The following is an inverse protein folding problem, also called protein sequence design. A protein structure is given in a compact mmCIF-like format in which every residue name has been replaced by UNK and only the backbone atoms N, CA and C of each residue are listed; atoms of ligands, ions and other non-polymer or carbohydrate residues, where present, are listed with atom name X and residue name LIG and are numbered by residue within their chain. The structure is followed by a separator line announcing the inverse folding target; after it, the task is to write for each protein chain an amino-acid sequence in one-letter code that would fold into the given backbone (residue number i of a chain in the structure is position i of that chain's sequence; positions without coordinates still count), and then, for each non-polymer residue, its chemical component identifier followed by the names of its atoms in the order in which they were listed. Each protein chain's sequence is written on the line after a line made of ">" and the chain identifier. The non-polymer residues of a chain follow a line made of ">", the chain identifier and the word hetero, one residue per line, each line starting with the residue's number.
data_IF_488653019716
#
_entry.id   IF_488653019716
#
_cell.length_a   1.000
_cell.length_b   1.000
_cell.length_c   1.000
_cell.angle_alpha   90.00
_cell.angle_beta   90.00
_cell.angle_gamma   90.00
#
_symmetry.space_group_name_H-M   'P 1'
#
loop_
_entity.id
_entity.type
_entity.pdbx_description
1 polymer ?
#
# COMPACT_ATOMS: atom_id res chain seq x y z
N UNK A 1 -3.32 -12.84 -6.61
CA UNK A 1 -4.61 -12.78 -6.24
C UNK A 1 -5.53 -12.18 -6.86
N UNK A 2 -6.95 -12.10 -7.32
CA UNK A 2 -7.82 -11.23 -7.97
C UNK A 2 -8.25 -9.94 -6.70
N UNK A 3 -8.22 -8.51 -7.00
CA UNK A 3 -8.28 -7.60 -6.08
C UNK A 3 -9.82 -7.21 -6.16
N UNK A 4 -11.08 -7.61 -7.34
CA UNK A 4 -11.78 -7.26 -7.25
C UNK A 4 -13.45 -7.46 -6.56
N UNK A 5 -12.92 -7.91 -5.66
CA UNK A 5 -13.66 -7.92 -4.05
C UNK A 5 -13.19 -7.02 -3.64
N UNK A 6 -11.95 -5.99 -3.96
CA UNK A 6 -12.14 -4.42 -3.17
C UNK A 6 -13.32 -3.51 -3.63
N UNK A 7 -13.82 -4.36 -4.90
CA UNK A 7 -15.10 -3.23 -5.66
C UNK A 7 -16.35 -3.86 -5.11
N UNK A 8 -16.37 -4.96 -4.38
CA UNK A 8 -17.62 -5.82 -4.55
C UNK A 8 -18.14 -4.94 -2.95
N UNK A 9 -19.58 -4.37 -3.63
CA UNK A 9 -20.61 -3.81 -2.69
C UNK A 9 -21.14 -4.71 -1.77
N UNK A 10 -21.16 -6.06 -1.94
CA UNK A 10 -21.53 -6.89 -1.42
C UNK A 10 -20.96 -7.52 0.16
N UNK A 11 -20.39 -6.92 1.08
CA UNK A 11 -19.36 -6.90 1.77
C UNK A 11 -19.93 -8.28 2.85
N UNK A 12 -20.63 -8.66 2.42
CA UNK A 12 -21.62 -10.31 3.08
C UNK A 12 -21.15 -11.35 1.96
N UNK A 13 -20.20 -10.96 0.79
CA UNK A 13 -20.24 -12.13 0.00
C UNK A 13 -18.87 -12.83 0.28
N UNK A 14 -19.05 -14.02 -0.07
CA UNK A 14 -18.01 -14.89 0.57
C UNK A 14 -16.45 -14.85 -0.59
N UNK A 15 -16.38 -13.62 -1.37
CA UNK A 15 -15.86 -13.45 -2.13
C UNK A 15 -15.40 -11.88 -1.39
N UNK A 16 -15.61 -11.28 -0.36
CA UNK A 16 -15.00 -10.08 0.07
C UNK A 16 -14.34 -11.08 1.32
N UNK A 17 -14.60 -12.00 1.85
CA UNK A 17 -13.74 -12.62 3.41
C UNK A 17 -12.55 -13.48 2.72
N UNK A 18 -13.09 -13.91 1.64
CA UNK A 18 -11.47 -14.06 0.85
C UNK A 18 -10.55 -13.33 0.54
N UNK A 19 -11.10 -12.57 -0.27
CA UNK A 19 -10.08 -11.28 -0.40
C UNK A 19 -9.56 -10.77 0.59
N UNK A 20 -10.33 -10.32 1.89
CA UNK A 20 -9.80 -10.18 3.04
C UNK A 20 -8.23 -11.04 3.81
N UNK A 21 -9.03 -12.24 3.89
CA UNK A 21 -8.13 -13.26 4.06
C UNK A 21 -6.44 -13.44 3.14
N UNK A 22 -6.48 -13.25 1.59
CA UNK A 22 -5.85 -12.96 0.83
C UNK A 22 -4.90 -11.36 1.40
N UNK A 23 -5.64 -10.90 1.64
CA UNK A 23 -4.67 -9.28 2.03
C UNK A 23 -4.20 -9.85 3.33
N UNK A 24 -4.45 -10.17 3.98
CA UNK A 24 -3.86 -10.50 5.70
C UNK A 24 -2.84 -11.44 5.45
N UNK A 25 -2.81 -12.97 4.73
CA UNK A 25 -1.67 -13.34 4.03
C UNK A 25 -0.95 -12.57 3.24
N UNK A 26 -1.08 -12.35 2.31
CA UNK A 26 -0.09 -11.06 1.65
C UNK A 26 0.52 -9.89 2.80
N UNK A 27 -0.26 -9.13 3.64
CA UNK A 27 0.43 -8.67 4.68
C UNK A 27 1.86 -9.21 5.29
N UNK A 28 1.23 -10.24 6.04
CA UNK A 28 2.46 -11.11 6.63
C UNK A 28 3.54 -11.75 6.19
N UNK A 29 3.40 -11.88 4.50
CA UNK A 29 4.23 -12.64 4.08
C UNK A 29 5.59 -11.54 3.33
N UNK A 30 5.10 -10.20 3.59
CA UNK A 30 5.67 -9.16 3.17
C UNK A 30 6.27 -8.54 3.96
N UNK A 31 5.87 -8.38 5.36
CA UNK A 31 6.43 -7.75 6.85
C UNK A 31 6.34 -8.95 7.82
N UNK A 32 7.25 -9.56 7.64
CA UNK A 32 7.77 -10.73 8.20
C UNK A 32 8.29 -10.15 10.04
N UNK A 33 7.44 -10.60 10.99
CA UNK A 33 7.71 -10.00 12.33
C UNK A 33 7.24 -8.88 12.93
N UNK A 34 5.69 -8.09 11.85
CA UNK A 34 5.27 -6.95 12.13
C UNK A 34 4.18 -7.69 12.93
N UNK A 35 3.88 -7.12 14.22
CA UNK A 35 2.45 -7.45 15.05
C UNK A 35 1.52 -6.67 14.53
N UNK A 36 1.75 -5.14 13.82
CA UNK A 36 1.08 -4.33 13.64
C UNK A 36 1.35 -4.04 12.17
N UNK A 37 0.17 -3.64 11.35
CA UNK A 37 0.20 -3.10 10.17
C UNK A 37 -0.38 -1.92 10.08
N UNK A 38 -0.12 -0.96 8.80
CA UNK A 38 -1.28 0.01 8.31
C UNK A 38 -2.66 -0.47 7.80
N UNK A 39 -3.82 0.07 8.60
CA UNK A 39 -5.00 -0.60 8.68
C UNK A 39 -5.93 -0.06 7.14
N UNK A 40 -5.84 -0.77 5.98
CA UNK A 40 -6.49 0.13 5.04
C UNK A 40 -8.35 0.12 4.75
N UNK A 41 -8.66 0.01 5.92
CA UNK A 41 -9.91 0.22 6.21
C UNK A 41 -10.61 1.76 6.05
N UNK A 42 -11.65 1.88 5.34
CA UNK A 42 -12.70 2.96 4.86
C UNK A 42 -11.80 4.16 6.06
N UNK A 43 -12.50 3.85 7.20
CA UNK A 43 -12.33 4.55 8.91
C UNK A 43 -10.90 4.94 8.86
N UNK A 44 -9.80 4.10 9.06
CA UNK A 44 -8.27 4.59 9.58
C UNK A 44 -7.65 5.23 7.76
N UNK A 45 -8.32 4.84 7.14
CA UNK A 45 -7.66 5.67 5.44
C UNK A 45 -5.93 5.37 5.45
N UNK A 46 -5.01 3.98 5.63
CA UNK A 46 -3.98 3.47 5.79
C UNK A 46 -3.13 4.10 6.53
N UNK A 47 -3.98 5.43 7.77
CA UNK A 47 -3.20 6.09 8.90
C UNK A 47 -2.84 5.43 10.12
N UNK A 48 -3.88 4.60 10.36
CA UNK A 48 -3.61 4.24 12.07
C UNK A 48 -3.18 2.72 11.69
N UNK A 49 -2.21 2.77 12.64
CA UNK A 49 -1.40 1.39 13.09
C UNK A 49 -2.29 0.39 13.66
N UNK A 50 -2.61 -1.00 13.50
CA UNK A 50 -3.41 -2.03 14.15
C UNK A 50 -2.86 -2.89 14.17
N UNK A 51 -3.22 -4.17 14.99
CA UNK A 51 -2.57 -5.47 14.74
C UNK A 51 -3.74 -6.64 14.20
N UNK A 52 -3.01 -7.38 13.28
CA UNK A 52 -3.13 -8.02 12.18
C UNK A 52 -5.09 -8.21 12.59
N UNK A 53 -4.94 -9.03 13.51
CA UNK A 53 -6.36 -9.39 13.78
C UNK A 53 -7.43 -8.29 13.90
N UNK A 54 -7.09 -7.04 14.51
CA UNK A 54 -7.68 -6.16 14.45
C UNK A 54 -8.03 -5.56 12.92
N UNK A 55 -7.06 -5.21 12.11
CA UNK A 55 -7.04 -5.29 10.66
C UNK A 55 -8.69 -5.82 10.00
N UNK A 56 -8.01 -7.39 9.98
CA UNK A 56 -9.07 -8.27 9.51
C UNK A 56 -10.86 -8.27 10.18
N UNK A 57 -10.96 -8.05 11.43
CA UNK A 57 -11.66 -7.39 11.57
C UNK A 57 -12.24 -5.83 11.31
N UNK A 58 -11.70 -4.76 11.41
CA UNK A 58 -11.58 -3.45 10.46
C UNK A 58 -12.59 -3.53 9.44
N UNK A 59 -11.38 -4.35 8.80
CA UNK A 59 -12.35 -4.93 6.79
C UNK A 59 -13.29 -5.21 7.05
N UNK A 60 -13.68 -6.45 7.79
CA UNK A 60 -15.38 -6.87 7.61
C UNK A 60 -15.92 -5.82 8.10
N UNK A 61 -16.04 -5.01 9.09
CA UNK A 61 -16.67 -3.79 9.71
C UNK A 61 -17.39 -3.05 8.78
N UNK A 62 -16.10 -2.17 8.54
CA UNK A 62 -15.90 -0.66 7.58
C UNK A 62 -15.32 -1.08 6.54
N UNK A 63 -15.19 -1.65 5.56
CA UNK A 63 -14.51 -2.35 4.05
C UNK A 63 -13.84 -1.49 4.53
N UNK A 64 -12.84 -2.18 3.26
CA UNK A 64 -11.51 -2.07 2.09
C UNK A 64 -11.88 -0.63 1.65
N UNK A 65 -11.06 -0.15 1.58
CA UNK A 65 -10.57 1.68 0.72
C UNK A 65 -10.71 1.56 -0.58
N UNK A 66 -11.94 1.65 -1.41
CA UNK A 66 -11.98 1.38 -2.54
C UNK A 66 -11.00 1.46 -3.78
N UNK A 67 -10.23 2.41 -3.66
CA UNK A 67 -9.05 3.47 -4.23
C UNK A 67 -7.47 2.53 -4.03
N UNK A 68 -7.57 1.58 -2.94
CA UNK A 68 -6.53 0.52 -2.61
C UNK A 68 -6.12 -0.35 -3.13
N UNK A 69 -5.83 -0.42 -4.28
CA UNK A 69 -5.85 -1.54 -5.25
C UNK A 69 -4.66 -1.79 -5.17
N UNK A 70 -3.54 -0.95 -5.00
CA UNK A 70 -1.91 -1.55 -5.24
C UNK A 70 -2.09 -1.39 -3.26
N UNK A 71 -1.08 -2.42 -2.79
CA UNK A 71 -0.69 -2.75 -1.35
C UNK A 71 0.33 -1.95 -1.14
N UNK A 72 0.71 -0.90 -1.98
CA UNK A 72 2.41 -0.50 -1.64
C UNK A 72 2.80 -0.30 -0.22
N UNK A 73 2.09 0.13 0.74
CA UNK A 73 1.58 -0.30 2.01
C UNK A 73 2.49 -1.44 2.77
N UNK A 74 1.99 -2.45 2.24
CA UNK A 74 1.96 -3.69 2.32
C UNK A 74 3.34 -4.77 1.82
N UNK A 75 3.76 -3.73 0.98
CA UNK A 75 5.15 -4.30 0.17
C UNK A 75 4.62 -4.61 -0.98
N UNK A 76 3.49 -4.55 -1.91
CA UNK A 76 3.29 -4.83 -3.47
C UNK A 76 4.24 -4.04 -4.34
N UNK A 77 5.01 -4.47 -4.82
CA UNK A 77 5.42 -2.92 -6.07
C UNK A 77 4.49 -3.25 -7.01
N UNK A 78 4.48 -1.97 -7.68
CA UNK A 78 3.85 -1.82 -9.29
C UNK A 78 5.25 -2.92 -9.71
N UNK A 79 4.14 -3.27 -10.71
CA UNK A 79 4.69 -3.93 -11.96
C UNK A 79 5.07 -2.72 -13.04
N UNK A 80 6.46 -2.41 -12.93
CA UNK A 80 6.97 -1.05 -14.61
C UNK A 80 6.98 -2.33 -15.32
N UNK A 81 6.09 -2.94 -15.99
CA UNK A 81 6.41 -3.45 -17.86
C UNK A 81 7.46 -2.41 -18.32
N UNK A 82 8.33 -2.14 -18.13
CA UNK A 82 9.09 -1.59 -19.25
C UNK A 82 8.91 -0.52 -19.96
N UNK A 83 8.70 0.36 -19.41
CA UNK A 83 9.00 1.96 -20.25
C UNK A 83 10.27 1.93 -20.55
N UNK A 84 10.66 1.23 -21.15
CA UNK A 84 11.99 1.56 -22.08
C UNK A 84 11.78 2.42 -23.20
N UNK A 85 11.39 3.28 -23.26
CA UNK A 85 11.55 4.61 -24.23
C UNK A 85 11.92 6.04 -23.05
N UNK A 86 13.04 5.83 -22.56
CA UNK A 86 14.14 6.39 -22.75
C UNK A 86 14.70 7.28 -23.85
N UNK A 87 14.26 8.04 -24.51
CA UNK A 87 15.11 8.92 -25.36
C UNK A 87 16.21 9.26 -24.59
N UNK A 88 17.48 8.86 -25.65
CA UNK A 88 19.05 9.29 -25.09
C UNK A 88 19.10 10.61 -25.58
N UNK A 89 18.78 11.82 -24.48
CA UNK A 89 19.00 13.38 -24.87
C UNK A 89 21.00 12.97 -24.51
N UNK A 90 21.52 13.18 -25.02
CA UNK A 90 23.12 13.31 -24.73
C UNK A 90 23.26 14.85 -24.19
N UNK A 91 24.33 14.60 -23.34
CA UNK A 91 24.81 15.72 -22.76
C UNK A 91 24.66 17.16 -22.12
N UNK A 92 24.21 17.40 -20.50
CA UNK A 92 24.85 18.61 -20.26
C UNK A 92 25.79 18.01 -19.03
N UNK A 93 27.36 18.57 -19.05
CA UNK A 93 27.62 18.37 -18.22
C UNK A 93 27.53 18.95 -16.50
N UNK A 94 28.49 18.27 -15.15
CA UNK A 94 27.75 18.68 -14.28
C UNK A 94 28.40 20.55 -13.75
N UNK A 95 27.30 21.08 -13.67
CA UNK A 95 27.18 22.30 -12.99
C UNK A 95 27.22 22.11 -11.42
N UNK A 96 28.29 21.89 -10.86
CA UNK A 96 28.79 21.68 -9.17
C UNK A 96 28.41 23.22 -8.92
N UNK A 97 27.11 23.13 -8.05
CA UNK A 97 26.77 24.31 -7.11
C UNK A 97 27.03 23.80 -5.57
N UNK A 98 27.93 24.30 -5.31
CA UNK A 98 28.20 23.48 -3.47
C UNK A 98 27.42 25.02 -3.17
N UNK A 99 26.04 24.98 -2.35
CA UNK A 99 25.95 26.21 -0.66
C UNK A 99 24.90 25.23 -0.45
N UNK A 100 25.46 25.19 1.46
CA UNK A 100 25.08 24.24 2.23
C UNK A 100 23.99 25.05 3.35
N UNK A 101 23.18 24.65 3.88
CA UNK A 101 22.85 25.12 5.43
C UNK A 101 20.99 24.47 5.24
N UNK A 102 20.78 23.54 5.50
CA UNK A 102 19.71 23.43 7.21
C UNK A 102 18.70 23.64 7.73
N UNK A 103 17.79 22.87 8.32
CA UNK A 103 16.58 22.98 9.01
C UNK A 103 15.46 22.90 8.22
N UNK A 104 14.59 21.89 8.57
CA UNK A 104 13.85 21.53 10.18
C UNK A 104 13.13 20.26 9.91
N UNK A 105 12.93 19.86 11.37
CA UNK A 105 12.06 18.67 11.45
C UNK A 105 10.78 19.03 11.45
N UNK A 106 9.66 18.23 11.26
CA UNK A 106 8.38 17.98 11.10
C UNK A 106 7.65 17.37 12.40
N UNK A 107 7.02 17.90 13.41
CA UNK A 107 6.12 17.13 14.64
C UNK A 107 4.99 16.48 14.33
#
# INVERSE_FOLDING_TARGET
>A
MSKRWIQNLKRCADEYFDGIEDFIEFARTHNPGASRICCPCWRCNNTLWKTIENVGFHLIRNGMIETYSIWNLHGEQLDHASSSNATRVDNVEPIVDHNDQVIGTCH
#
